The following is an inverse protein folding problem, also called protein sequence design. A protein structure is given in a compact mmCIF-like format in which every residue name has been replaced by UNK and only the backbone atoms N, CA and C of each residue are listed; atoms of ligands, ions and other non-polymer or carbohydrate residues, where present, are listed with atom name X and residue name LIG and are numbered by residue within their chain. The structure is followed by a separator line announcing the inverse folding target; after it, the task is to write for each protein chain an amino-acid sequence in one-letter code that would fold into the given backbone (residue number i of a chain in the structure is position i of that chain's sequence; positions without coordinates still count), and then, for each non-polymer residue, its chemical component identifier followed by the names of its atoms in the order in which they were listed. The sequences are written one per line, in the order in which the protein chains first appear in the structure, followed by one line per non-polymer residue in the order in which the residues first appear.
data_IF_664308492139
#
_entry.id   IF_664308492139
#
_cell.length_a   1.000
_cell.length_b   1.000
_cell.length_c   1.000
_cell.angle_alpha   90.00
_cell.angle_beta   90.00
_cell.angle_gamma   90.00
#
_symmetry.space_group_name_H-M   'P 1'
#
loop_
_entity.id
_entity.type
_entity.pdbx_description
1 polymer ?
#
# COMPACT_ATOMS: atom_id res chain seq x y z
N UNK A 1 -9.24 14.51 10.23
CA UNK A 1 -8.74 13.62 9.45
C UNK A 1 -7.74 14.20 9.30
N UNK A 2 -6.51 13.79 8.52
CA UNK A 2 -5.42 14.14 8.49
C UNK A 2 -4.92 14.34 7.07
N UNK A 3 -4.23 15.56 6.58
CA UNK A 3 -3.89 15.43 4.98
C UNK A 3 -2.81 14.50 5.13
N UNK A 4 -2.32 13.73 3.67
CA UNK A 4 -1.62 12.68 3.52
C UNK A 4 -0.40 13.21 3.04
N UNK A 5 0.60 12.71 3.64
CA UNK A 5 2.13 13.33 3.52
C UNK A 5 2.44 12.82 1.94
N UNK A 6 3.01 13.87 1.70
CA UNK A 6 3.01 14.01 -0.14
C UNK A 6 4.53 13.18 -0.29
N UNK A 7 4.61 12.20 -1.35
CA UNK A 7 6.28 11.71 -1.95
C UNK A 7 6.00 11.89 -3.23
N UNK A 8 7.50 11.40 -4.09
CA UNK A 8 8.12 11.45 -4.86
C UNK A 8 9.01 10.21 -5.06
N UNK A 9 8.22 9.03 -5.42
CA UNK A 9 9.55 7.35 -5.81
C UNK A 9 8.32 7.00 -6.81
N UNK A 10 9.47 5.77 -7.21
CA UNK A 10 9.37 5.83 -8.61
C UNK A 10 8.65 4.56 -8.68
N UNK A 11 7.84 3.90 -9.46
CA UNK A 11 6.91 2.66 -9.61
C UNK A 11 7.95 1.90 -10.24
N UNK A 12 6.94 0.28 -10.08
CA UNK A 12 7.89 -0.69 -11.00
C UNK A 12 8.72 -0.87 -12.36
N UNK A 13 8.28 0.38 -13.11
CA UNK A 13 8.71 0.63 -14.64
C UNK A 13 9.45 1.63 -14.15
N UNK A 14 10.16 2.06 -13.08
CA UNK A 14 11.05 3.64 -13.39
C UNK A 14 10.05 5.20 -13.57
N UNK A 15 8.70 4.65 -13.43
CA UNK A 15 7.96 6.26 -13.56
C UNK A 15 8.08 7.20 -12.05
N UNK A 16 8.35 8.13 -12.51
CA UNK A 16 8.19 8.66 -11.00
C UNK A 16 6.66 8.80 -10.69
N UNK A 17 6.33 8.91 -9.13
CA UNK A 17 5.12 9.10 -8.86
C UNK A 17 4.79 9.96 -7.83
N UNK A 18 3.62 10.80 -7.70
CA UNK A 18 3.65 11.28 -6.36
C UNK A 18 2.38 11.26 -6.24
N UNK A 19 1.74 11.88 -4.73
CA UNK A 19 0.26 12.05 -4.71
C UNK A 19 -0.99 12.66 -5.37
N UNK A 20 -0.54 13.64 -6.28
CA UNK A 20 -0.30 14.42 -6.86
C UNK A 20 -1.49 13.27 -8.01
N UNK A 21 -0.74 12.15 -8.34
CA UNK A 21 -0.84 11.68 -9.66
C UNK A 21 -2.20 10.63 -9.29
N UNK A 22 -3.00 10.80 -8.32
CA UNK A 22 -3.88 10.30 -7.53
C UNK A 22 -5.12 10.98 -7.64
N UNK A 23 -4.72 11.93 -7.42
CA UNK A 23 -5.74 12.51 -7.29
C UNK A 23 -7.41 12.83 -7.82
N UNK A 24 -8.07 13.17 -6.80
CA UNK A 24 -9.34 12.63 -7.55
C UNK A 24 -9.97 11.97 -7.33
N UNK A 25 -9.11 10.08 -6.70
CA UNK A 25 -9.39 9.11 -6.46
C UNK A 25 -9.19 8.60 -4.91
N UNK A 26 -10.18 7.72 -4.53
CA UNK A 26 -9.80 7.26 -3.40
C UNK A 26 -8.45 6.23 -3.55
N UNK A 27 -7.88 6.22 -2.73
CA UNK A 27 -6.48 5.48 -2.89
C UNK A 27 -6.76 4.49 -1.60
N UNK A 28 -5.60 3.49 -1.63
CA UNK A 28 -5.75 2.00 -1.13
C UNK A 28 -4.51 2.13 -0.80
N UNK A 29 -4.06 2.29 -0.05
CA UNK A 29 -2.13 3.00 -0.11
C UNK A 29 -1.79 1.94 1.29
N UNK A 30 -1.03 0.33 0.73
CA UNK A 30 -0.70 -0.57 1.72
C UNK A 30 0.87 -0.44 1.21
N UNK A 31 1.60 -0.32 3.38
CA UNK A 31 3.20 -0.75 3.08
C UNK A 31 3.06 -2.26 3.73
N UNK A 32 4.20 -2.71 2.71
CA UNK A 32 4.75 -4.02 3.59
C UNK A 32 6.32 -4.23 3.51
N UNK A 33 6.63 -5.11 4.40
CA UNK A 33 7.88 -5.52 4.59
C UNK A 33 8.92 -6.02 2.92
N UNK A 34 8.44 -6.96 2.54
CA UNK A 34 9.63 -7.18 1.61
C UNK A 34 8.44 -8.38 0.50
N UNK A 35 9.37 -7.61 -0.87
CA UNK A 35 9.17 -8.52 -2.13
C UNK A 35 9.40 -10.16 -1.96
N UNK A 36 8.13 -10.64 -2.79
CA UNK A 36 8.25 -11.90 -2.47
C UNK A 36 8.46 -12.97 -1.29
N UNK A 37 8.26 -12.67 -0.24
CA UNK A 37 8.06 -13.04 0.63
C UNK A 37 6.52 -13.93 1.11
N UNK A 38 6.21 -14.78 1.90
CA UNK A 38 4.91 -15.16 1.94
C UNK A 38 3.61 -14.76 2.28
N UNK A 39 3.68 -13.89 3.15
CA UNK A 39 2.77 -12.56 3.74
C UNK A 39 2.68 -11.42 2.77
N UNK A 40 3.68 -11.36 2.24
CA UNK A 40 3.40 -9.82 1.33
C UNK A 40 3.01 -10.50 0.56
N UNK A 41 2.97 -11.48 -0.71
CA UNK A 41 2.67 -12.10 -1.28
C UNK A 41 1.11 -12.93 -1.56
N UNK A 42 0.90 -12.73 -0.23
CA UNK A 42 -0.53 -13.58 -0.18
C UNK A 42 -1.49 -12.26 -0.28
N UNK A 43 -1.01 -10.99 0.43
CA UNK A 43 -1.76 -9.62 0.74
C UNK A 43 -1.92 -8.81 -0.88
N UNK A 44 -0.28 -9.25 -1.85
CA UNK A 44 -0.12 -8.91 -2.75
C UNK A 44 -1.70 -9.23 -4.15
N UNK A 45 -1.65 -10.84 -4.00
CA UNK A 45 -2.31 -11.51 -4.51
C UNK A 45 -3.69 -11.08 -4.43
N UNK A 46 -3.86 -11.17 -3.31
CA UNK A 46 -5.23 -10.70 -2.53
C UNK A 46 -5.85 -9.12 -2.97
N UNK A 47 -5.25 -7.82 -3.24
CA UNK A 47 -5.64 -7.30 -3.42
C UNK A 47 -5.61 -6.77 -5.58
N UNK A 48 -4.72 -7.53 -5.53
CA UNK A 48 -4.71 -8.25 -7.33
C UNK A 48 -6.17 -8.35 -8.07
N UNK A 49 -6.51 -9.43 -7.00
CA UNK A 49 -7.60 -10.35 -7.40
C UNK A 49 -9.17 -9.45 -7.13
N UNK A 50 -9.28 -8.58 -5.78
CA UNK A 50 -9.99 -7.40 -5.49
C UNK A 50 -9.91 -6.57 -6.69
N UNK A 51 -8.51 -5.87 -6.89
CA UNK A 51 -8.85 -4.50 -8.07
C UNK A 51 -9.85 -4.32 -8.60
N UNK A 52 -10.49 -5.12 -9.52
CA UNK A 52 -11.78 -4.89 -9.93
C UNK A 52 -12.47 -4.71 -9.39
N UNK A 53 -13.05 -5.35 -8.19
CA UNK A 53 -14.24 -4.70 -7.48
C UNK A 53 -14.11 -3.57 -7.06
N UNK A 54 -12.55 -3.42 -6.34
CA UNK A 54 -12.25 -1.83 -5.50
C UNK A 54 -12.53 -0.42 -6.55
N UNK A 55 -12.36 -1.03 -7.48
CA UNK A 55 -12.48 0.35 -8.81
C UNK A 55 -14.18 0.09 -9.47
N UNK A 56 -14.60 -0.76 -9.07
CA UNK A 56 -16.11 -0.69 -9.95
C UNK A 56 -16.76 -0.07 -8.73
N UNK A 57 -16.63 -0.25 -7.04
CA UNK A 57 -17.22 0.29 -6.15
C UNK A 57 -17.29 1.53 -5.99
N UNK A 58 -16.08 2.04 -6.14
CA UNK A 58 -15.05 3.51 -5.35
C UNK A 58 -14.37 3.75 -6.50
N UNK A 59 -13.79 3.52 -7.63
CA UNK A 59 -13.05 4.43 -8.36
C UNK A 59 -11.27 4.36 -7.48
N UNK A 60 -11.02 3.54 -6.59
CA UNK A 60 -9.95 4.11 -6.03
C UNK A 60 -9.16 2.91 -6.48
N UNK A 61 -7.64 3.42 -6.44
CA UNK A 61 -6.44 2.93 -6.71
C UNK A 61 -5.86 2.30 -6.04
N UNK A 62 -5.32 1.06 -5.73
CA UNK A 62 -4.45 0.44 -4.78
C UNK A 62 -2.95 1.06 -5.20
N UNK A 63 -2.07 1.01 -3.96
CA UNK A 63 -0.85 1.35 -4.22
C UNK A 63 -0.14 0.86 -3.00
N UNK A 64 1.09 -0.12 -3.17
CA UNK A 64 1.40 -1.09 -2.19
C UNK A 64 3.41 -0.13 -2.17
N UNK A 65 3.47 0.32 -0.96
CA UNK A 65 5.47 0.81 -0.80
C UNK A 65 5.88 -0.14 -0.09
N UNK A 66 7.40 -0.57 -0.45
CA UNK A 66 8.07 -0.92 0.51
C UNK A 66 10.00 -0.25 0.12
N UNK A 67 10.99 -1.10 0.77
CA UNK A 67 11.58 -0.31 0.75
C UNK A 67 12.69 -0.91 -0.59
N UNK A 68 12.17 -2.11 -1.03
CA UNK A 68 12.51 -2.65 -2.47
C UNK A 68 12.97 -2.19 -3.69
N UNK A 69 13.78 -2.51 -4.31
CA UNK A 69 14.35 -1.62 -5.17
C UNK A 69 13.12 -1.63 -6.93
N UNK A 70 13.76 -0.75 -7.52
CA UNK A 70 12.29 -1.05 -8.65
C UNK A 70 12.74 -2.56 -9.80
N UNK A 71 13.90 -2.64 -9.58
CA UNK A 71 14.14 -4.00 -10.21
C UNK A 71 13.58 -5.16 -9.65
N UNK A 72 13.14 -5.12 -8.01
CA UNK A 72 12.89 -5.99 -6.96
C UNK A 72 11.05 -6.00 -7.30
N UNK A 73 10.56 -4.98 -7.57
CA UNK A 73 8.94 -4.57 -7.72
C UNK A 73 8.84 -5.03 -8.90
N UNK A 74 9.36 -4.91 -9.85
CA UNK A 74 8.93 -5.08 -11.63
C UNK A 74 9.26 -7.04 -11.33
N UNK A 75 9.97 -7.36 -11.06
CA UNK A 75 9.83 -8.73 -10.79
C UNK A 75 8.92 -9.43 -10.10
N UNK A 76 8.69 -9.08 -8.90
CA UNK A 76 7.40 -9.27 -7.93
C UNK A 76 6.25 -9.23 -9.06
N UNK A 77 6.18 -7.55 -9.53
CA UNK A 77 4.98 -7.43 -10.16
C UNK A 77 4.80 -8.59 -11.28
N UNK A 78 5.47 -8.96 -11.84
CA UNK A 78 5.52 -9.96 -13.31
C UNK A 78 5.35 -11.22 -12.96
N UNK A 79 5.89 -11.63 -11.68
CA UNK A 79 5.77 -12.98 -11.23
C UNK A 79 4.26 -12.87 -10.79
N UNK A 80 3.79 -12.41 -10.14
CA UNK A 80 2.40 -12.61 -9.85
C UNK A 80 1.15 -11.69 -10.36
N UNK A 81 1.93 -11.23 -11.90
CA UNK A 81 0.40 -10.17 -12.68
C UNK A 81 -0.22 -9.30 -11.62
N UNK A 82 0.55 -8.91 -10.90
CA UNK A 82 -0.19 -7.64 -10.57
C UNK A 82 -0.07 -6.27 -11.13
N UNK A 83 -1.49 -5.84 -10.68
CA UNK A 83 -2.13 -4.96 -11.53
C UNK A 83 -2.30 -3.40 -11.20
N UNK A 84 -1.16 -3.07 -9.96
CA UNK A 84 -1.22 -2.02 -9.33
C UNK A 84 0.42 -1.28 -9.37
N UNK A 85 0.24 -0.20 -9.01
CA UNK A 85 1.86 0.11 -8.95
C UNK A 85 2.26 -0.10 -7.67
N UNK A 86 3.81 -0.24 -7.56
CA UNK A 86 4.22 -0.78 -6.47
C UNK A 86 5.62 0.47 -6.24
N UNK A 87 5.51 1.15 -5.60
CA UNK A 87 6.84 2.22 -5.02
C UNK A 87 7.62 1.67 -4.16
N UNK A 88 8.92 2.23 -4.80
CA UNK A 88 10.56 1.97 -4.08
C UNK A 88 10.45 3.51 -3.15
N UNK A 89 10.87 3.16 -1.88
CA UNK A 89 11.35 3.53 -1.10
C UNK A 89 12.39 3.34 0.03
N UNK A 90 14.01 3.29 -0.80
CA UNK A 90 14.48 2.91 -0.31
C UNK A 90 15.42 3.04 0.85
N UNK A 91 14.95 4.53 0.84
CA UNK A 91 15.22 5.24 2.28
C UNK A 91 14.08 5.46 3.49
N UNK A 92 13.05 4.41 3.12
CA UNK A 92 11.83 4.90 4.32
C UNK A 92 11.76 6.16 4.84
N UNK A 93 12.21 7.32 3.91
CA UNK A 93 11.08 8.66 4.30
C UNK A 93 9.73 8.71 4.25
N UNK A 94 9.08 7.95 2.94
CA UNK A 94 7.79 8.18 2.79
C UNK A 94 7.35 7.17 4.04
N UNK A 95 7.16 5.41 4.15
CA UNK A 95 7.49 5.10 5.07
C UNK A 95 7.13 5.49 6.33
N UNK A 96 8.41 6.42 6.79
CA UNK A 96 8.46 6.87 8.01
C UNK A 96 6.99 8.02 8.30
N UNK A 97 7.04 9.03 6.56
CA UNK A 97 6.06 9.98 7.28
C UNK A 97 4.79 9.26 7.41
N UNK A 98 4.58 8.16 6.95
CA UNK A 98 3.09 7.89 7.40
C UNK A 98 3.16 7.01 8.44
N UNK A 99 4.17 7.06 9.13
CA UNK A 99 3.92 6.19 10.58
C UNK A 99 3.77 4.91 10.40
N UNK A 100 4.56 4.19 9.43
CA UNK A 100 4.85 2.47 8.75
C UNK A 100 6.05 1.69 9.47
N UNK A 101 7.48 3.09 9.70
CA UNK A 101 8.44 2.50 10.12
C UNK A 101 8.58 2.41 11.48
N UNK A 102 9.09 1.53 12.01
CA UNK A 102 9.24 1.59 13.30
C UNK A 102 9.94 0.41 14.52
N UNK A 103 10.14 0.06 15.87
CA UNK A 103 10.20 -1.28 16.13
C UNK A 103 10.08 -2.45 15.88
N UNK A 104 10.41 -3.47 15.27
CA UNK A 104 9.64 -4.71 15.55
C UNK A 104 10.70 -5.62 15.85
N UNK A 105 9.70 -6.87 16.75
CA UNK A 105 10.42 -7.65 17.26
C UNK A 105 9.92 -9.24 16.72
N UNK A 106 11.18 -10.06 16.36
CA UNK A 106 10.87 -11.76 15.93
C UNK A 106 12.20 -12.29 16.33
N UNK A 107 11.40 -13.16 17.04
CA UNK A 107 12.46 -14.17 17.81
C UNK A 107 13.69 -13.74 18.99
N UNK A 108 13.05 -12.97 18.99
CA UNK A 108 13.52 -11.88 20.54
C UNK A 108 14.83 -10.95 20.32
N UNK A 109 14.43 -10.44 18.85
CA UNK A 109 15.80 -9.42 18.43
C UNK A 109 14.80 -8.46 18.06
N UNK A 110 15.07 -7.35 18.39
CA UNK A 110 14.68 -6.02 18.42
C UNK A 110 15.60 -5.43 16.68
N UNK A 111 14.41 -4.94 16.06
CA UNK A 111 15.07 -4.15 14.90
C UNK A 111 14.20 -3.71 14.53
N UNK A 112 14.77 -2.33 13.51
CA UNK A 112 13.27 -1.70 12.48
C UNK A 112 12.95 -1.63 11.30
N UNK A 113 11.94 -1.76 10.85
CA UNK A 113 11.22 -2.20 10.06
C UNK A 113 9.48 -1.83 9.48
N UNK A 114 9.01 -2.08 8.52
CA UNK A 114 7.97 -1.46 7.85
C UNK A 114 6.94 -2.39 8.63
N UNK A 115 6.07 -1.63 9.23
CA UNK A 115 4.57 -2.08 9.94
C UNK A 115 4.08 -2.41 8.56
N UNK A 116 2.97 -3.71 8.65
CA UNK A 116 2.47 -3.99 7.60
C UNK A 116 0.77 -2.74 7.99
N UNK A 117 1.13 -1.59 7.42
CA UNK A 117 -0.54 -0.72 7.56
C UNK A 117 -1.06 -0.47 6.25
N UNK A 118 -2.17 -0.17 6.46
CA UNK A 118 -2.61 0.26 5.03
C UNK A 118 -3.35 1.56 5.70
N UNK A 119 -4.08 2.52 4.42
CA UNK A 119 -4.11 3.80 4.79
C UNK A 119 -5.10 3.91 3.69
N UNK A 120 -6.70 4.69 4.05
CA UNK A 120 -7.73 5.15 2.97
C UNK A 120 -7.57 6.35 3.00
N UNK A 121 -7.23 6.78 1.55
CA UNK A 121 -6.73 8.38 1.20
C UNK A 121 -7.59 9.08 0.68
N UNK A 122 -8.83 9.73 0.73
CA UNK A 122 -9.72 10.17 0.19
C UNK A 122 -9.47 11.02 -1.29
N UNK A 123 -10.20 11.08 -2.28
CA UNK A 123 -10.15 12.27 -3.36
C UNK A 123 -9.51 13.53 -3.14
N UNK A 124 -9.33 14.08 -2.02
CA UNK A 124 -8.70 15.20 -1.38
C UNK A 124 -7.74 15.14 -0.64
N UNK A 125 -7.48 14.18 -0.84
CA UNK A 125 -5.74 13.92 0.13
C UNK A 125 -5.52 13.76 1.62
N UNK A 126 -6.87 13.55 1.92
CA UNK A 126 -6.85 13.36 3.33
C UNK A 126 -6.72 11.60 4.00
N UNK A 127 -6.14 11.52 5.19
CA UNK A 127 -6.37 9.54 5.44
C UNK A 127 -7.48 9.92 6.32
N UNK A 128 -8.56 8.87 5.58
CA UNK A 128 -9.79 9.05 6.70
C UNK A 128 -9.62 7.69 7.36
N UNK A 129 -9.22 6.67 7.10
CA UNK A 129 -8.84 5.24 8.06
C UNK A 129 -7.54 4.84 8.20
N UNK A 130 -6.58 4.39 8.98
CA UNK A 130 -5.33 3.98 9.08
C UNK A 130 -5.82 2.32 9.25
N UNK A 131 -4.81 1.25 9.05
CA UNK A 131 -5.39 0.15 9.70
C UNK A 131 -3.68 -0.84 9.97
N UNK A 132 -3.85 -0.40 10.87
CA UNK A 132 -2.01 -0.69 11.78
C UNK A 132 -2.20 -2.69 12.36
N UNK A 133 -1.19 -3.10 11.56
CA UNK A 133 -0.54 -4.21 11.77
C UNK A 133 -1.40 -5.56 11.20
N UNK A 134 -1.81 -5.07 10.09
CA UNK A 134 -3.09 -6.31 8.68
C UNK A 134 -2.75 -7.75 9.09
N UNK A 135 -3.69 -8.67 9.10
CA UNK A 135 -3.35 -9.45 8.32
C UNK A 135 -3.66 -9.94 6.87
N UNK A 136 -2.10 -10.49 6.34
CA UNK A 136 -2.50 -10.04 5.17
C UNK A 136 -3.79 -11.30 4.48
N UNK A 137 -3.49 -12.24 5.44
CA UNK A 137 -5.19 -13.00 4.46
C UNK A 137 -6.76 -12.53 3.97
N UNK A 138 -7.06 -11.60 5.19
CA UNK A 138 -8.26 -11.68 5.90
C UNK A 138 -8.62 -9.82 5.18
N UNK A 139 -7.50 -8.69 5.29
CA UNK A 139 -7.41 -7.41 5.22
C UNK A 139 -8.51 -7.01 4.30
N UNK A 140 -8.09 -7.59 2.45
CA UNK A 140 -8.71 -7.11 1.64
C UNK A 140 -10.67 -7.04 1.95
N UNK A 141 -11.10 -8.37 2.19
CA UNK A 141 -12.52 -8.10 2.51
C UNK A 141 -12.62 -6.73 3.00
N UNK A 142 -12.27 -7.05 4.37
CA UNK A 142 -12.72 -6.06 5.30
C UNK A 142 -12.71 -4.92 4.46
N UNK A 143 -11.37 -4.18 4.26
CA UNK A 143 -11.03 -3.19 3.43
C UNK A 143 -12.12 -2.65 2.44
N UNK A 144 -12.34 -3.54 1.65
CA UNK A 144 -13.60 -3.58 0.40
C UNK A 144 -14.82 -2.97 0.91
N UNK A 145 -15.30 -3.64 1.95
CA UNK A 145 -16.40 -3.61 2.87
C UNK A 145 -16.60 -2.01 3.60
N UNK A 146 -15.35 -2.02 3.90
CA UNK A 146 -15.27 -0.07 4.24
C UNK A 146 -14.85 0.89 3.83
N UNK A 147 -14.55 0.48 2.76
CA UNK A 147 -14.60 1.66 1.74
C UNK A 147 -15.23 1.91 0.91
N UNK A 148 -16.38 0.63 0.63
CA UNK A 148 -17.86 0.76 0.34
C UNK A 148 -18.58 1.81 0.69
N UNK A 149 -18.44 1.79 2.35
CA UNK A 149 -19.34 2.40 3.11
C UNK A 149 -18.69 4.07 2.91
N UNK A 150 -17.34 3.95 2.76
CA UNK A 150 -16.68 5.23 3.30
C UNK A 150 -17.16 6.52 1.57
N UNK A 151 -17.29 5.79 0.57
CA UNK A 151 -17.20 5.91 -0.70
C UNK A 151 -18.97 6.47 -0.76
N UNK A 152 -20.01 5.96 -0.49
CA UNK A 152 -21.18 6.72 -0.61
C UNK A 152 -21.44 7.68 0.02
N UNK A 153 -20.61 8.12 1.27
CA UNK A 153 -20.93 9.74 1.69
C UNK A 153 -20.06 10.81 1.02
#
# INVERSE_FOLDING_TARGET
MKKAPDFSLEDQNGNLKSLKDYAGKWIVMYFYPKDNTPGCTKEACNFRDAREQIEIITGAVVVGISKNSVASHKKFAEKHNLNFDLLSDPEHETISAYGAWGPKKFIGREFFGIHRNTYLISPEGEIVKEYLGVNPTTHAPQLIKDLAELAKK
#
